data_IF_253455528477
#
_entry.id   IF_253455528477
#
_cell.length_a   1.000
_cell.length_b   1.000
_cell.length_c   1.000
_cell.angle_alpha   90.00
_cell.angle_beta   90.00
_cell.angle_gamma   90.00
#
_symmetry.space_group_name_H-M   'P 1'
#
loop_
_entity.id
_entity.type
_entity.pdbx_description
1 polymer ?
#
# COMPACT_ATOMS: atom_id res chain seq x y z
N UNK A 1 11.37 13.37 28.63
CA UNK A 1 11.43 13.09 26.80
C UNK A 1 11.25 11.80 27.23
N UNK A 2 9.87 11.05 26.42
CA UNK A 2 9.48 9.86 26.64
C UNK A 2 10.71 8.81 26.06
N UNK A 3 10.94 8.02 26.23
CA UNK A 3 11.95 7.07 25.91
C UNK A 3 11.49 6.15 24.22
N UNK A 4 10.20 6.57 23.58
CA UNK A 4 9.82 6.15 22.73
C UNK A 4 10.91 7.69 21.48
N UNK A 5 10.26 8.92 22.14
CA UNK A 5 10.89 9.71 21.81
C UNK A 5 12.22 10.21 21.30
N UNK A 6 13.22 9.20 22.25
CA UNK A 6 14.53 9.28 22.65
C UNK A 6 14.86 8.66 21.26
N UNK A 7 14.32 7.28 21.31
CA UNK A 7 14.79 6.14 20.34
C UNK A 7 14.22 6.76 18.81
N UNK A 8 13.09 7.44 18.75
CA UNK A 8 12.60 7.67 17.04
C UNK A 8 14.04 8.60 16.98
N UNK A 9 14.49 9.98 18.02
CA UNK A 9 15.84 10.66 17.57
C UNK A 9 16.20 9.96 17.17
N UNK A 10 17.09 9.27 17.91
CA UNK A 10 18.49 7.71 17.38
C UNK A 10 18.30 7.67 16.26
N UNK A 11 16.89 6.60 16.03
CA UNK A 11 16.68 6.32 14.57
C UNK A 11 17.13 7.72 13.41
N UNK A 12 16.44 8.71 14.14
CA UNK A 12 16.71 9.75 12.33
C UNK A 12 18.24 10.19 12.40
N UNK A 13 18.75 10.55 13.17
CA UNK A 13 20.32 10.55 13.06
C UNK A 13 20.99 9.28 12.82
N UNK A 14 20.94 8.09 12.93
CA UNK A 14 21.36 7.13 12.35
C UNK A 14 21.13 6.72 11.12
N UNK A 15 19.95 6.91 10.60
CA UNK A 15 19.48 6.96 9.35
C UNK A 15 20.62 8.44 8.39
N UNK A 16 20.54 9.23 8.82
CA UNK A 16 21.03 10.38 8.53
C UNK A 16 22.21 10.17 7.90
N UNK A 17 23.39 9.72 8.64
CA UNK A 17 24.83 9.32 8.47
C UNK A 17 24.95 8.41 7.40
N UNK A 18 23.84 7.87 6.69
CA UNK A 18 23.67 6.63 5.63
C UNK A 18 22.91 7.16 4.38
N UNK A 19 23.66 8.07 3.86
CA UNK A 19 22.74 8.78 2.38
C UNK A 19 22.19 7.68 1.53
N UNK A 20 22.84 6.44 1.37
CA UNK A 20 22.32 4.76 0.59
C UNK A 20 20.37 4.83 0.95
N UNK A 21 20.03 4.88 2.43
CA UNK A 21 18.77 4.62 2.72
C UNK A 21 18.12 5.65 1.85
N UNK A 22 17.95 6.53 1.96
CA UNK A 22 17.37 7.83 1.85
C UNK A 22 17.24 8.40 0.27
N UNK A 23 18.49 8.67 -0.03
CA UNK A 23 19.21 9.31 -1.35
C UNK A 23 18.49 8.60 -2.51
N UNK A 24 18.11 8.77 -3.85
CA UNK A 24 18.51 8.10 -4.73
C UNK A 24 19.18 7.65 -5.65
N UNK A 25 20.10 9.06 -5.63
CA UNK A 25 21.52 9.20 -6.01
C UNK A 25 22.77 8.37 -5.64
N UNK A 26 22.23 8.36 -4.12
CA UNK A 26 23.51 7.11 -3.38
C UNK A 26 22.63 5.52 -3.44
N UNK A 27 21.61 5.44 -3.72
CA UNK A 27 21.13 4.01 -3.63
C UNK A 27 21.50 3.91 -4.99
N UNK A 28 21.43 4.28 -6.38
CA UNK A 28 22.24 3.97 -7.75
C UNK A 28 23.57 3.91 -7.36
N UNK A 29 24.53 3.85 -7.29
CA UNK A 29 25.41 3.49 -6.91
C UNK A 29 26.16 2.36 -5.70
N UNK A 30 24.88 1.99 -5.35
CA UNK A 30 25.26 0.59 -4.04
C UNK A 30 24.56 -0.20 -4.87
N UNK A 31 25.09 -1.28 -4.51
CA UNK A 31 24.59 -2.97 -4.60
C UNK A 31 23.59 -3.00 -3.10
N UNK A 32 22.65 -4.37 -3.69
CA UNK A 32 22.04 -5.07 -2.46
C UNK A 32 22.19 -5.26 -0.80
N UNK A 33 23.73 -5.37 -1.16
CA UNK A 33 24.51 -5.74 0.00
C UNK A 33 24.95 -4.75 1.02
N UNK A 34 25.42 -3.35 -0.35
CA UNK A 34 25.59 -1.75 0.68
C UNK A 34 24.28 -1.53 1.46
N UNK A 35 23.43 -1.86 0.89
CA UNK A 35 21.81 -1.28 1.63
C UNK A 35 21.15 -2.09 2.63
N UNK A 36 21.63 -3.59 2.46
CA UNK A 36 21.61 -4.28 3.43
C UNK A 36 21.96 -3.98 4.70
N UNK A 37 23.68 -3.81 4.43
CA UNK A 37 24.72 -3.72 5.61
C UNK A 37 24.52 -2.27 6.56
N UNK A 38 24.07 -1.05 5.67
CA UNK A 38 23.42 0.20 5.85
C UNK A 38 21.96 0.06 6.90
N UNK A 39 21.56 -0.94 6.85
CA UNK A 39 20.45 -0.63 7.57
C UNK A 39 20.84 -1.73 8.99
N UNK A 40 21.53 -2.89 8.89
CA UNK A 40 22.80 -3.61 9.92
C UNK A 40 23.10 -2.21 10.83
N UNK A 41 24.14 -1.46 10.41
CA UNK A 41 24.71 -0.50 11.16
C UNK A 41 23.48 0.38 11.15
N UNK A 42 22.38 1.52 10.66
CA UNK A 42 21.62 1.24 11.87
C UNK A 42 21.38 0.32 13.20
N UNK A 43 20.89 -0.24 13.13
CA UNK A 43 20.14 -1.60 13.68
C UNK A 43 21.32 -1.36 15.32
N UNK A 44 22.54 -1.56 14.51
CA UNK A 44 23.47 -1.53 15.37
C UNK A 44 24.25 0.04 16.56
N UNK A 45 24.10 0.67 16.01
CA UNK A 45 23.48 1.83 16.34
C UNK A 45 22.62 2.39 17.55
N UNK A 46 21.91 1.35 17.33
CA UNK A 46 20.70 1.46 18.72
C UNK A 46 20.83 0.66 19.66
N UNK A 47 19.57 1.22 20.38
CA UNK A 47 20.06 -0.09 21.85
C UNK A 47 19.85 -1.91 21.58
N UNK A 48 20.80 -2.30 22.81
CA UNK A 48 20.49 -3.82 22.53
C UNK A 48 19.07 -4.91 21.66
N UNK A 49 18.73 -5.36 21.10
CA UNK A 49 17.85 -5.93 21.00
C UNK A 49 16.80 -5.08 19.48
N UNK A 50 17.23 -4.47 19.39
CA UNK A 50 16.36 -3.62 17.74
C UNK A 50 16.72 -4.32 16.79
N UNK A 51 16.10 -5.08 15.78
CA UNK A 51 16.83 -5.04 14.66
C UNK A 51 16.80 -4.08 12.99
N UNK A 52 17.59 -4.65 12.15
CA UNK A 52 17.30 -4.04 10.86
C UNK A 52 16.29 -3.48 10.64
N UNK A 53 14.94 -4.59 10.51
CA UNK A 53 13.91 -5.00 10.01
C UNK A 53 12.80 -4.11 10.87
N UNK A 54 13.11 -3.90 12.42
CA UNK A 54 12.39 -2.92 13.31
C UNK A 54 12.56 -1.30 13.33
N UNK A 55 13.77 -0.84 12.57
CA UNK A 55 14.51 0.42 12.16
C UNK A 55 13.62 0.86 10.78
N UNK A 56 13.76 0.12 9.83
CA UNK A 56 13.45 -0.01 8.52
C UNK A 56 11.42 0.41 8.50
N UNK A 57 10.90 -0.39 9.37
CA UNK A 57 9.26 -0.43 9.80
C UNK A 57 9.29 1.18 10.24
N UNK A 58 9.84 1.36 11.60
CA UNK A 58 9.99 2.95 11.92
C UNK A 58 10.18 3.78 11.58
N UNK A 59 11.39 3.85 10.39
CA UNK A 59 11.40 4.77 9.86
C UNK A 59 10.68 5.31 7.98
N UNK A 60 9.78 4.12 7.98
CA UNK A 60 9.16 4.36 7.23
C UNK A 60 7.22 5.04 7.56
N UNK A 61 7.31 4.74 8.52
CA UNK A 61 5.81 5.79 9.52
C UNK A 61 6.63 6.71 9.89
N UNK A 62 7.64 7.48 10.56
CA UNK A 62 8.52 8.51 10.46
C UNK A 62 8.41 9.44 8.98
N UNK A 63 8.88 8.97 8.19
CA UNK A 63 9.02 9.71 6.59
C UNK A 63 7.42 9.76 6.14
N UNK A 64 6.75 8.74 6.25
CA UNK A 64 5.34 8.93 5.94
C UNK A 64 4.49 10.32 6.83
N UNK A 65 5.28 10.29 8.30
CA UNK A 65 4.18 11.99 8.73
C UNK A 65 4.94 13.05 8.41
N UNK A 66 5.93 12.33 8.23
CA UNK A 66 6.61 14.04 7.82
C UNK A 66 6.32 14.27 6.07
N UNK A 67 5.77 13.26 5.18
CA UNK A 67 5.57 13.48 3.88
C UNK A 67 4.33 14.54 4.77
N UNK A 68 3.22 14.05 5.12
CA UNK A 68 2.09 14.61 5.57
C UNK A 68 2.01 16.23 6.62
N UNK A 69 3.14 16.14 6.79
CA UNK A 69 3.45 17.64 7.43
C UNK A 69 4.15 18.78 6.70
N UNK A 70 4.72 18.48 6.03
CA UNK A 70 4.95 19.03 4.63
C UNK A 70 3.90 19.37 3.87
N UNK A 71 3.25 18.38 3.21
CA UNK A 71 1.87 18.54 2.72
C UNK A 71 0.27 19.77 3.28
N UNK A 72 0.70 19.33 4.67
CA UNK A 72 -0.48 19.42 5.28
C UNK A 72 -0.36 20.46 6.81
N UNK A 73 0.62 20.62 7.01
CA UNK A 73 1.29 21.03 7.95
C UNK A 73 0.84 20.01 9.36
N UNK A 74 0.20 18.83 9.44
CA UNK A 74 0.16 18.37 10.66
C UNK A 74 1.37 17.74 11.02
N UNK A 75 1.04 18.61 12.60
CA UNK A 75 2.43 18.27 13.70
C UNK A 75 2.57 16.55 13.93
N UNK A 76 4.20 16.85 14.32
CA UNK A 76 4.34 14.98 14.32
C UNK A 76 4.25 14.86 15.83
N UNK A 77 4.59 14.03 16.72
CA UNK A 77 3.91 13.58 17.68
C UNK A 77 5.34 13.70 18.56
N UNK A 78 6.12 13.76 17.88
CA UNK A 78 7.59 13.99 18.55
C UNK A 78 8.21 15.03 18.30
N UNK A 79 8.04 16.04 19.93
CA UNK A 79 8.98 17.33 19.44
C UNK A 79 10.39 17.34 18.70
N UNK A 80 10.43 18.27 17.90
CA UNK A 80 11.63 18.59 17.62
C UNK A 80 12.51 17.81 16.47
N UNK A 81 12.14 16.59 16.31
CA UNK A 81 12.13 15.73 14.97
C UNK A 81 11.99 16.23 13.58
N UNK A 82 11.19 17.44 13.38
CA UNK A 82 10.48 17.74 11.85
C UNK A 82 12.05 18.41 11.35
N UNK A 83 13.02 19.01 12.62
CA UNK A 83 14.16 19.95 12.37
C UNK A 83 15.38 18.60 11.57
N UNK A 84 15.38 17.86 13.08
CA UNK A 84 16.40 16.99 12.12
C UNK A 84 16.17 16.11 10.92
N UNK A 85 15.18 16.20 10.49
CA UNK A 85 14.38 15.38 9.58
C UNK A 85 14.42 16.72 7.90
N UNK A 86 15.20 17.81 8.08
CA UNK A 86 15.33 18.81 7.57
C UNK A 86 15.90 18.42 5.89
N UNK A 87 16.82 17.31 5.92
CA UNK A 87 17.97 16.75 4.89
C UNK A 87 16.78 15.97 4.36
N UNK A 88 15.57 15.24 4.84
CA UNK A 88 14.87 15.16 3.79
C UNK A 88 14.17 15.94 2.72
N UNK A 89 14.04 17.21 2.98
CA UNK A 89 12.75 18.07 2.40
C UNK A 89 13.06 18.27 0.81
N UNK A 90 14.40 18.63 0.17
CA UNK A 90 14.71 19.14 -0.63
C UNK A 90 14.35 17.55 -1.80
N UNK A 91 14.72 16.68 -1.19
CA UNK A 91 14.45 14.91 -1.92
C UNK A 91 12.92 14.85 -1.89
N UNK A 92 12.13 15.11 -1.11
CA UNK A 92 10.55 15.08 -0.76
C UNK A 92 10.05 15.60 -2.01
N UNK A 93 10.22 16.98 -1.70
CA UNK A 93 9.90 18.57 -2.92
C UNK A 93 9.90 17.93 -3.82
N UNK A 94 11.43 17.48 -4.40
CA UNK A 94 11.59 17.16 -5.90
C UNK A 94 10.32 15.90 -6.35
N UNK A 95 10.75 14.99 -5.09
CA UNK A 95 9.76 13.79 -5.79
C UNK A 95 8.37 14.15 -5.61
N UNK A 96 8.01 15.09 -4.94
CA UNK A 96 6.05 15.95 -5.24
C UNK A 96 6.34 16.57 -6.19
N UNK A 97 7.04 17.42 -6.67
CA UNK A 97 7.19 17.63 -8.03
C UNK A 97 6.84 17.65 -9.25
N UNK A 98 7.31 15.94 -9.14
CA UNK A 98 7.78 15.22 -10.10
C UNK A 98 6.33 14.29 -10.42
N UNK A 99 5.49 14.23 -9.14
CA UNK A 99 4.06 14.11 -9.19
C UNK A 99 2.99 15.05 -9.36
N UNK A 100 3.08 16.22 -8.77
CA UNK A 100 2.55 17.10 -8.93
C UNK A 100 2.05 17.85 -10.19
N UNK A 101 3.83 17.55 -10.97
CA UNK A 101 3.32 18.12 -12.15
C UNK A 101 2.71 16.74 -13.70
N UNK A 102 2.70 16.14 -12.69
CA UNK A 102 1.83 15.16 -13.40
C UNK A 102 0.27 15.15 -13.16
N UNK A 103 -0.90 16.99 -13.03
CA UNK A 103 -1.75 16.97 -13.43
C UNK A 103 -2.35 17.32 -11.84
N UNK A 104 -3.60 18.10 -11.97
CA UNK A 104 -4.26 17.82 -10.81
C UNK A 104 -5.16 16.56 -10.73
N UNK A 105 -5.71 15.89 -9.62
CA UNK A 105 -6.57 14.93 -9.68
C UNK A 105 -7.69 14.86 -10.54
N UNK A 106 -8.37 16.18 -10.64
CA UNK A 106 -9.33 16.44 -11.81
C UNK A 106 -8.98 16.20 -12.87
N UNK A 107 -7.73 16.78 -13.42
CA UNK A 107 -7.08 16.85 -15.33
C UNK A 107 -7.08 14.96 -15.32
N UNK A 108 -6.70 14.30 -14.25
CA UNK A 108 -6.13 13.33 -14.45
C UNK A 108 -7.45 12.06 -14.34
N UNK A 109 -8.75 12.50 -13.87
CA UNK A 109 -9.84 12.43 -14.38
C UNK A 109 -10.53 12.96 -15.68
N UNK A 110 -10.29 13.89 -16.06
CA UNK A 110 -10.64 14.81 -17.19
C UNK A 110 -9.70 13.66 -18.60
N UNK A 111 -8.59 13.48 -18.49
CA UNK A 111 -7.76 12.79 -19.08
C UNK A 111 -8.44 11.07 -18.80
N UNK A 112 -8.55 10.68 -18.28
CA UNK A 112 -9.02 8.99 -18.00
C UNK A 112 -10.60 9.43 -18.93
N UNK A 113 -11.70 9.85 -18.75
CA UNK A 113 -12.66 10.26 -19.35
C UNK A 113 -12.53 10.27 -20.56
N UNK A 114 -11.72 11.51 -21.44
CA UNK A 114 -11.49 11.54 -22.68
C UNK A 114 -10.88 10.24 -23.34
N UNK A 115 -10.18 9.88 -22.99
CA UNK A 115 -9.50 8.21 -23.50
C UNK A 115 -10.71 7.45 -23.10
N UNK A 116 -11.35 6.84 -22.49
CA UNK A 116 -12.54 5.79 -22.47
C UNK A 116 -13.44 6.33 -23.29
N UNK A 117 -13.50 7.97 -23.96
CA UNK A 117 -14.50 8.25 -24.82
C UNK A 117 -14.15 7.23 -25.95
N UNK A 118 -12.84 8.05 -26.30
CA UNK A 118 -12.14 7.91 -27.54
C UNK A 118 -11.97 6.27 -27.82
N UNK A 119 -11.82 6.02 -26.47
CA UNK A 119 -11.72 4.02 -26.96
C UNK A 119 -12.70 3.88 -27.49
N UNK A 120 -14.13 3.50 -26.72
CA UNK A 120 -15.53 3.29 -26.91
C UNK A 120 -15.62 3.17 -28.60
N UNK A 121 -15.62 4.08 -28.98
CA UNK A 121 -15.46 4.46 -30.70
C UNK A 121 -14.64 3.29 -31.30
N UNK A 122 -13.89 2.35 -30.74
CA UNK A 122 -13.16 1.53 -31.43
C UNK A 122 -13.39 -0.07 -30.93
N UNK A 123 -14.52 -0.81 -30.98
CA UNK A 123 -14.93 -1.83 -30.30
C UNK A 123 -14.49 -2.77 -30.44
N UNK A 124 -13.38 -3.05 -31.40
CA UNK A 124 -12.09 -3.99 -31.49
C UNK A 124 -10.95 -3.83 -30.63
N UNK A 125 -11.24 -3.22 -30.08
CA UNK A 125 -9.76 -2.75 -28.99
C UNK A 125 -9.94 -3.02 -27.85
N UNK A 126 -11.45 -3.70 -27.62
CA UNK A 126 -11.56 -4.60 -25.97
C UNK A 126 -12.99 -5.43 -26.09
N UNK A 127 -13.08 -5.27 -27.47
CA UNK A 127 -13.45 -6.94 -27.67
C UNK A 127 -12.58 -8.08 -27.95
N UNK A 128 -13.75 -9.30 -27.62
CA UNK A 128 -12.47 -10.82 -27.25
C UNK A 128 -12.55 -11.44 -28.59
N UNK A 129 -12.51 -10.64 -30.04
CA UNK A 129 -12.44 -10.80 -31.31
C UNK A 129 -10.69 -11.44 -31.98
N UNK A 130 -10.48 -12.00 -32.82
CA UNK A 130 -8.93 -11.67 -33.02
C UNK A 130 -8.45 -10.23 -33.75
N UNK A 131 -7.03 -10.32 -33.23
CA UNK A 131 -6.72 -8.82 -32.96
C UNK A 131 -5.81 -8.58 -34.41
N UNK A 132 -6.41 -7.72 -35.15
CA UNK A 132 -5.65 -7.31 -36.39
C UNK A 132 -4.03 -6.27 -36.29
N UNK A 133 -3.03 -6.54 -36.00
CA UNK A 133 -2.01 -6.00 -35.23
C UNK A 133 -1.77 -4.72 -35.72
N UNK A 134 -2.34 -4.83 -37.12
CA UNK A 134 -1.83 -3.21 -38.24
C UNK A 134 -2.98 -2.19 -37.30
N UNK A 135 -4.66 -2.98 -37.63
CA UNK A 135 -5.56 -2.39 -37.40
C UNK A 135 -5.75 -1.40 -35.86
N UNK A 136 -5.08 -2.64 -34.70
CA UNK A 136 -4.67 -1.81 -33.17
C UNK A 136 -4.02 -0.88 -33.30
N UNK A 137 -2.40 -0.86 -33.63
CA UNK A 137 -1.66 0.46 -34.20
C UNK A 137 -2.03 1.57 -34.45
N UNK A 138 -3.17 1.54 -35.54
CA UNK A 138 -3.50 2.57 -36.21
C UNK A 138 -4.42 3.54 -35.54
N UNK A 139 -5.28 2.82 -34.56
CA UNK A 139 -6.65 3.62 -34.01
C UNK A 139 -5.92 3.79 -32.21
N UNK A 140 -4.74 3.28 -32.11
CA UNK A 140 -4.00 3.28 -31.23
C UNK A 140 -3.18 4.82 -31.39
N UNK A 141 -2.60 4.86 -32.33
CA UNK A 141 -2.15 5.85 -33.10
C UNK A 141 -2.86 7.21 -33.22
N UNK A 142 -4.25 7.15 -33.54
CA UNK A 142 -5.51 8.00 -33.39
C UNK A 142 -5.67 8.53 -31.96
N UNK A 143 -5.58 7.59 -31.47
CA UNK A 143 -6.54 7.87 -29.90
C UNK A 143 -5.09 8.79 -29.51
N UNK A 144 -3.98 8.22 -29.56
CA UNK A 144 -3.06 9.15 -28.53
C UNK A 144 -2.60 10.71 -29.16
N UNK A 145 -3.11 10.90 -30.97
CA UNK A 145 -3.10 12.24 -31.07
C UNK A 145 -4.07 13.00 -30.53
N UNK A 146 -4.90 12.41 -30.61
CA UNK A 146 -6.69 13.24 -30.23
C UNK A 146 -6.37 13.66 -28.72
N UNK A 147 -5.59 13.06 -27.57
CA UNK A 147 -5.16 12.92 -26.29
C UNK A 147 -4.45 14.14 -25.80
N UNK A 148 -3.48 13.96 -26.89
CA UNK A 148 -1.99 14.94 -26.56
C UNK A 148 -1.24 14.46 -27.30
N UNK A 149 -0.43 15.74 -28.21
CA UNK A 149 1.01 15.70 -29.35
C UNK A 149 2.00 15.21 -28.42
N UNK A 150 2.04 14.68 -26.76
CA UNK A 150 3.21 14.54 -26.39
C UNK A 150 3.22 13.09 -25.94
N UNK A 151 1.55 12.40 -26.30
CA UNK A 151 1.75 10.84 -26.11
C UNK A 151 2.06 10.15 -26.90
N UNK A 152 2.62 9.21 -27.08
CA UNK A 152 2.92 7.67 -27.78
C UNK A 152 1.99 6.87 -27.86
N UNK A 153 1.44 6.34 -28.60
CA UNK A 153 0.47 4.91 -28.78
C UNK A 153 0.41 3.89 -27.70
N UNK A 154 1.80 3.89 -27.36
CA UNK A 154 1.92 3.29 -25.92
C UNK A 154 2.17 3.29 -24.95
N UNK A 155 1.90 4.46 -24.77
CA UNK A 155 1.88 5.42 -23.13
C UNK A 155 0.55 5.07 -23.22
N UNK A 156 -0.42 5.55 -23.98
CA UNK A 156 -2.07 5.55 -23.73
C UNK A 156 -2.12 4.03 -23.95
N UNK A 157 -2.08 3.12 -24.66
CA UNK A 157 -1.99 1.50 -24.40
C UNK A 157 -1.94 1.33 -22.82
N UNK A 158 -0.55 1.56 -21.80
CA UNK A 158 -0.40 1.17 -21.26
C UNK A 158 -1.48 1.72 -19.68
N UNK A 159 -2.06 3.18 -20.08
CA UNK A 159 -3.21 3.84 -19.49
C UNK A 159 -3.71 2.64 -19.30
N UNK A 160 -5.05 2.59 -20.92
CA UNK A 160 -5.71 1.75 -20.67
C UNK A 160 -5.37 0.35 -20.21
N UNK A 161 -5.14 -0.16 -20.73
CA UNK A 161 -4.52 -1.75 -19.64
C UNK A 161 -4.20 -1.48 -18.24
N UNK A 162 -4.16 -0.31 -17.42
CA UNK A 162 -4.46 0.34 -16.12
C UNK A 162 -5.78 0.33 -15.38
N UNK A 163 -6.41 0.69 -16.20
CA UNK A 163 -8.22 1.09 -16.29
C UNK A 163 -8.65 -0.16 -16.46
N UNK A 164 -8.56 -0.98 -17.49
CA UNK A 164 -8.85 -1.99 -17.62
C UNK A 164 -8.91 -2.91 -16.51
N UNK A 165 -7.73 -2.95 -15.97
CA UNK A 165 -7.78 -3.84 -14.38
C UNK A 165 -8.45 -3.51 -13.32
N UNK A 166 -8.56 -2.16 -13.18
CA UNK A 166 -9.14 -1.62 -11.77
C UNK A 166 -10.89 -1.95 -12.47
N UNK A 167 -11.17 -1.43 -13.60
CA UNK A 167 -12.37 -2.09 -13.76
C UNK A 167 -12.94 -3.51 -13.50
N UNK A 168 -12.04 -4.19 -14.10
CA UNK A 168 -11.97 -5.71 -13.36
C UNK A 168 -12.24 -5.97 -12.11
N UNK A 169 -11.64 -5.30 -11.55
CA UNK A 169 -11.71 -5.24 -9.58
C UNK A 169 -13.11 -4.89 -9.56
N UNK A 170 -13.50 -3.30 -9.91
CA UNK A 170 -14.65 -2.88 -9.22
C UNK A 170 -15.73 -4.56 -9.88
N UNK A 171 -15.85 -4.57 -11.11
CA UNK A 171 -16.62 -5.89 -11.34
C UNK A 171 -16.75 -6.95 -10.52
N UNK A 172 -15.91 -8.08 -10.50
CA UNK A 172 -15.53 -8.52 -9.40
C UNK A 172 -15.69 -8.40 -7.68
N UNK A 173 -15.77 -7.24 -7.05
CA UNK A 173 -15.95 -7.11 -5.74
C UNK A 173 -17.19 -6.24 -5.70
N UNK A 174 -17.90 -6.34 -6.72
CA UNK A 174 -19.41 -5.49 -6.47
C UNK A 174 -19.63 -4.20 -5.86
N UNK A 175 -18.28 -3.97 -6.64
CA UNK A 175 -18.52 -2.22 -5.65
C UNK A 175 -19.33 -1.23 -5.73
N UNK A 176 -20.36 -0.60 -5.56
CA UNK A 176 -21.15 0.74 -5.06
C UNK A 176 -20.73 1.25 -6.60
N UNK A 177 -21.63 1.81 -7.54
CA UNK A 177 -21.65 2.35 -8.59
C UNK A 177 -21.69 4.25 -8.28
N UNK A 178 -20.86 4.88 -8.86
CA UNK A 178 -20.59 6.46 -8.42
C UNK A 178 -20.62 7.13 -9.56
N UNK A 179 -20.80 8.47 -10.36
CA UNK A 179 -20.80 8.58 -11.53
C UNK A 179 -19.63 9.40 -12.04
N UNK A 180 -18.96 9.95 -10.36
CA UNK A 180 -17.96 10.94 -10.65
C UNK A 180 -16.56 9.85 -10.49
N UNK A 181 -16.85 8.40 -10.56
CA UNK A 181 -15.89 7.74 -10.66
C UNK A 181 -15.34 7.28 -12.00
N UNK A 182 -14.35 6.86 -12.54
CA UNK A 182 -14.24 6.19 -13.75
C UNK A 182 -14.88 4.80 -14.16
N UNK A 183 -15.03 4.46 -13.24
CA UNK A 183 -15.68 3.24 -13.31
C UNK A 183 -16.99 2.97 -14.27
N UNK A 184 -17.95 3.91 -13.33
CA UNK A 184 -19.05 3.72 -14.34
C UNK A 184 -18.94 4.43 -15.98
N UNK A 185 -18.57 4.91 -16.46
CA UNK A 185 -18.09 5.29 -17.73
C UNK A 185 -17.65 4.31 -18.58
N UNK A 186 -16.96 2.82 -17.80
CA UNK A 186 -16.23 1.34 -18.15
C UNK A 186 -17.59 0.66 -18.63
N UNK A 187 -18.59 0.82 -18.50
CA UNK A 187 -19.82 -0.28 -18.69
C UNK A 187 -20.17 -0.81 -20.09
N UNK A 188 -19.62 -0.01 -20.96
CA UNK A 188 -19.58 -0.68 -22.41
C UNK A 188 -18.76 -1.46 -22.41
N UNK A 189 -17.49 -1.85 -21.85
CA UNK A 189 -17.11 -3.15 -21.15
C UNK A 189 -17.84 -4.55 -20.78
N UNK A 190 -18.68 -4.13 -19.75
CA UNK A 190 -19.30 -5.37 -19.00
C UNK A 190 -19.72 -6.99 -19.55
N UNK A 191 -20.01 -6.55 -21.12
CA UNK A 191 -20.54 -7.89 -21.68
C UNK A 191 -19.05 -8.44 -22.55
N UNK A 192 -18.16 -7.75 -22.83
CA UNK A 192 -16.56 -8.40 -23.26
C UNK A 192 -15.61 -8.89 -21.82
N UNK A 193 -16.05 -9.06 -20.57
CA UNK A 193 -15.07 -8.74 -19.35
C UNK A 193 -15.61 -10.40 -18.85
N UNK A 194 -16.77 -10.71 -19.49
CA UNK A 194 -17.39 -11.65 -18.90
C UNK A 194 -16.72 -13.15 -18.74
N UNK A 195 -15.68 -13.63 -19.27
CA UNK A 195 -14.59 -14.63 -19.56
C UNK A 195 -13.60 -14.78 -18.22
N UNK A 196 -13.79 -12.81 -18.31
CA UNK A 196 -12.47 -12.50 -17.31
C UNK A 196 -12.51 -12.68 -16.05
N UNK A 197 -13.82 -12.44 -15.65
CA UNK A 197 -14.44 -12.55 -14.66
C UNK A 197 -14.11 -13.83 -14.06
N UNK A 198 -15.29 -15.23 -14.81
CA UNK A 198 -14.58 -16.15 -14.66
C UNK A 198 -13.89 -17.13 -14.34
N UNK A 199 -12.55 -16.71 -15.59
CA UNK A 199 -11.70 -17.25 -15.32
C UNK A 199 -10.50 -17.01 -14.11
N UNK A 200 -10.85 -15.53 -13.37
CA UNK A 200 -10.22 -15.31 -12.33
C UNK A 200 -10.93 -14.60 -11.22
N UNK A 201 -11.72 -15.41 -10.71
CA UNK A 201 -12.74 -15.63 -9.50
C UNK A 201 -11.59 -14.70 -8.68
N UNK A 202 -12.62 -13.68 -7.79
CA UNK A 202 -11.65 -12.82 -6.70
C UNK A 202 -11.25 -13.71 -6.08
N UNK A 203 -9.75 -13.46 -5.90
CA UNK A 203 -8.86 -14.50 -4.52
C UNK A 203 -9.51 -14.40 -3.30
N UNK A 204 -10.31 -15.27 -3.10
CA UNK A 204 -11.49 -15.10 -1.79
C UNK A 204 -10.01 -15.01 -0.58
N UNK A 205 -9.81 -14.02 -0.17
CA UNK A 205 -8.46 -14.09 0.97
C UNK A 205 -8.36 -15.71 1.74
N UNK A 206 -7.60 -16.43 1.29
CA UNK A 206 -8.14 -18.53 1.95
C UNK A 206 -8.50 -18.50 2.57
N UNK A 207 -9.54 -19.10 2.20
CA UNK A 207 -10.95 -19.55 3.47
C UNK A 207 -10.22 -21.08 3.37
N UNK A 208 -9.40 -20.88 4.40
CA UNK A 208 -9.59 -22.28 5.11
C UNK A 208 -10.50 -22.89 5.68
N UNK A 209 -10.16 -24.27 4.13
CA UNK A 209 -11.13 -25.34 4.96
C UNK A 209 -11.09 -25.71 6.43
N UNK A 210 -12.49 -25.73 6.91
CA UNK A 210 -12.82 -26.18 8.65
C UNK A 210 -12.11 -27.39 8.92
N UNK A 211 -10.82 -27.76 8.80
CA UNK A 211 -10.27 -29.09 9.52
C UNK A 211 -9.88 -28.47 10.99
N UNK A 212 -10.60 -29.31 11.61
CA UNK A 212 -9.60 -28.68 12.79
C UNK A 212 -8.14 -28.79 13.13
N UNK A 213 -7.99 -27.51 13.29
CA UNK A 213 -6.43 -26.91 13.37
C UNK A 213 -6.24 -27.35 14.73
N UNK A 214 -5.12 -28.58 15.43
CA UNK A 214 -4.96 -29.30 16.40
C UNK A 214 -3.66 -28.63 16.48
N UNK A 215 -3.38 -27.67 17.77
CA UNK A 215 -2.53 -26.43 17.86
C UNK A 215 -1.20 -27.81 18.00
N UNK A 216 -0.10 -27.07 16.66
CA UNK A 216 1.13 -27.49 17.42
C UNK A 216 1.76 -26.77 17.80
N UNK A 217 2.31 -27.20 18.79
CA UNK A 217 2.96 -26.44 20.40
C UNK A 217 4.14 -25.37 19.59
N UNK A 218 4.65 -25.62 18.24
CA UNK A 218 5.62 -25.34 18.14
C UNK A 218 5.81 -23.51 17.43
N UNK A 219 4.28 -22.68 17.70
CA UNK A 219 3.65 -21.97 17.29
C UNK A 219 4.11 -20.80 18.00
N UNK A 220 4.38 -20.71 19.72
CA UNK A 220 3.64 -20.30 20.82
C UNK A 220 5.36 -19.41 20.64
N UNK A 221 6.49 -19.90 20.36
CA UNK A 221 7.98 -19.39 20.41
C UNK A 221 8.10 -18.03 18.94
N UNK A 222 7.24 -17.71 18.64
CA UNK A 222 6.91 -16.65 17.94
C UNK A 222 6.98 -15.65 18.52
N UNK A 223 6.55 -15.50 19.71
CA UNK A 223 5.98 -14.16 20.44
C UNK A 223 7.08 -14.02 21.60
N UNK A 224 8.48 -14.60 21.64
CA UNK A 224 9.38 -14.35 22.52
C UNK A 224 9.66 -13.19 22.62
N UNK A 225 9.67 -12.39 21.86
CA UNK A 225 10.57 -10.89 21.33
C UNK A 225 9.40 -10.27 21.89
N UNK A 226 8.34 -10.54 22.60
CA UNK A 226 7.46 -9.08 23.36
C UNK A 226 7.60 -9.72 24.58
N UNK A 227 8.38 -9.74 25.40
CA UNK A 227 9.15 -10.07 26.46
C UNK A 227 7.61 -10.35 27.91
N UNK A 228 6.69 -11.29 27.68
CA UNK A 228 6.29 -11.80 28.42
C UNK A 228 6.43 -13.46 28.80
N UNK A 229 5.90 -13.39 29.92
CA UNK A 229 6.47 -14.44 31.27
C UNK A 229 5.41 -15.52 30.50
N UNK A 230 5.94 -17.05 29.69
CA UNK A 230 5.03 -17.66 29.33
C UNK A 230 4.52 -18.78 30.34
N UNK A 231 4.97 -18.56 31.23
CA UNK A 231 4.61 -19.14 32.22
C UNK A 231 3.06 -18.32 32.99
N UNK A 232 2.68 -17.11 32.48
CA UNK A 232 1.14 -16.75 32.59
C UNK A 232 0.49 -17.41 31.75
N UNK A 233 -0.51 -18.10 32.77
CA UNK A 233 -1.71 -18.58 32.19
C UNK A 233 -2.66 -17.83 31.57
N UNK A 234 -3.18 -16.26 31.95
CA UNK A 234 -4.10 -15.46 30.96
C UNK A 234 -3.43 -14.89 30.10
N UNK A 235 -1.72 -14.71 29.80
CA UNK A 235 -1.15 -14.36 28.62
C UNK A 235 -1.37 -15.39 27.67
N UNK A 236 -1.03 -16.88 28.30
CA UNK A 236 -1.28 -17.80 26.84
C UNK A 236 -2.76 -17.95 26.46
N UNK A 237 -3.49 -17.58 27.10
CA UNK A 237 -5.37 -18.00 26.98
C UNK A 237 -5.35 -16.89 26.09
N UNK A 238 -4.89 -15.45 26.51
CA UNK A 238 -4.83 -14.25 25.26
C UNK A 238 -3.82 -14.58 23.85
N UNK A 239 -2.92 -15.41 23.99
CA UNK A 239 -2.23 -15.58 22.92
C UNK A 239 -2.80 -16.75 21.99
N UNK A 240 -3.55 -17.79 22.71
CA UNK A 240 -4.92 -18.58 21.69
C UNK A 240 -5.33 -18.24 21.01
N UNK A 241 -6.32 -17.01 21.22
CA UNK A 241 -7.16 -16.16 20.49
C UNK A 241 -6.36 -15.78 18.86
N UNK A 242 -4.99 -15.37 19.28
CA UNK A 242 -5.05 -14.41 18.23
C UNK A 242 -4.73 -15.21 16.71
N UNK A 243 -4.58 -16.58 16.53
CA UNK A 243 -4.93 -17.16 15.26
C UNK A 243 -6.66 -16.80 14.69
N UNK A 244 -7.39 -16.88 15.65
CA UNK A 244 -8.81 -16.83 15.44
C UNK A 244 -9.32 -15.23 14.92
N UNK A 245 -8.42 -14.41 15.73
CA UNK A 245 -8.28 -12.76 15.09
C UNK A 245 -7.68 -12.91 13.79
N UNK A 246 -6.62 -13.98 13.34
CA UNK A 246 -6.36 -13.30 12.25
C UNK A 246 -7.28 -14.14 10.97
N UNK A 247 -7.88 -14.34 11.00
CA UNK A 247 -8.63 -15.38 10.33
C UNK A 247 -10.15 -14.28 9.98
N UNK A 248 -10.40 -13.90 11.18
CA UNK A 248 -11.20 -12.70 11.05
C UNK A 248 -11.62 -11.66 9.84
N UNK A 249 -12.31 -11.60 9.34
CA UNK A 249 -12.42 -10.62 8.37
C UNK A 249 -12.50 -8.72 9.17
N UNK A 250 -11.90 -7.57 8.26
CA UNK A 250 -11.49 -6.86 9.28
C UNK A 250 -12.94 -6.22 10.33
N UNK A 251 -14.33 -6.08 9.64
CA UNK A 251 -15.19 -5.70 10.44
C UNK A 251 -15.75 -6.89 11.57
N UNK A 252 -15.54 -8.48 11.01
CA UNK A 252 -15.45 -8.82 12.54
C UNK A 252 -14.71 -8.55 13.65
N UNK A 253 -13.34 -8.41 13.08
CA UNK A 253 -12.47 -8.37 14.38
C UNK A 253 -12.42 -6.91 14.96
N UNK A 254 -13.25 -6.14 14.38
CA UNK A 254 -13.62 -4.36 15.02
C UNK A 254 -14.53 -5.15 15.88
N UNK A 255 -15.67 -6.13 15.29
CA UNK A 255 -16.95 -6.43 16.94
C UNK A 255 -16.14 -7.17 17.76
N UNK A 256 -15.62 -8.26 17.51
CA UNK A 256 -14.80 -8.80 18.53
C UNK A 256 -14.30 -7.82 19.55
N UNK A 257 -13.19 -7.08 19.38
CA UNK A 257 -12.77 -5.92 19.83
C UNK A 257 -13.53 -5.30 20.67
N UNK A 258 -14.65 -4.80 20.18
CA UNK A 258 -15.58 -3.80 20.97
C UNK A 258 -16.40 -4.67 21.87
N UNK A 259 -16.75 -6.37 21.72
CA UNK A 259 -17.30 -6.91 22.42
C UNK A 259 -16.44 -7.44 23.64
N UNK A 260 -15.07 -7.85 23.27
CA UNK A 260 -14.25 -7.93 24.48
C UNK A 260 -13.93 -7.09 25.24
N UNK A 261 -13.54 -5.94 25.33
CA UNK A 261 -13.92 -4.68 26.26
C UNK A 261 -15.03 -4.65 27.01
N UNK A 262 -16.54 -4.52 25.90
CA UNK A 262 -17.82 -4.15 26.98
C UNK A 262 -17.71 -5.26 27.58
N UNK A 263 -17.43 -6.80 27.17
CA UNK A 263 -17.84 -7.20 28.29
C UNK A 263 -16.49 -6.97 29.69
N UNK A 264 -15.44 -7.44 29.14
CA UNK A 264 -14.49 -7.16 30.09
C UNK A 264 -14.82 -5.83 31.38
N UNK A 265 -15.94 -4.74 30.56
CA UNK A 265 -15.91 -3.73 31.69
C UNK A 265 -17.20 -4.16 32.26
N UNK A 266 -18.23 -4.81 31.76
CA UNK A 266 -19.37 -5.54 32.60
C UNK A 266 -18.32 -6.26 33.45
N UNK A 267 -17.99 -7.51 33.34
CA UNK A 267 -17.08 -7.90 34.56
C UNK A 267 -16.61 -7.45 35.64
N UNK A 268 -15.92 -6.35 34.90
CA UNK A 268 -14.90 -5.49 36.37
C UNK A 268 -16.01 -4.55 36.61
N UNK A 269 -17.00 -4.32 36.49
CA UNK A 269 -17.72 -3.22 36.97
C UNK A 269 -18.79 -4.07 38.30
N UNK A 270 -18.56 -5.30 38.90
CA UNK A 270 -18.49 -5.83 40.03
C UNK A 270 -17.39 -4.92 41.35
#
# INVERSE_FOLDING_TARGET
>A
MDKDDEMILMLVEAVRERPILYSSLAALNSNRAGYVKAWQDVADAMNKGVTADICKRRWKVIRKCHVKFLRNGIEMKTPGIHERLRFLDSLIQAKQDQYTNRSSSQDRLKFNLNLVKLVEEYPFLYDDQPRCISRDREAWNKIANALSDKLTSTDVKKCWQKLRKKYVYFLQHALQDNPKRIESHMHFLKPYMKHIIITNPPRKPARMSHLPIVPKSSRIESYDHLGYDLEDKDAVFLLSIVPHLKAMTGNQRRQFKMSAIMLSAEILKK
#
